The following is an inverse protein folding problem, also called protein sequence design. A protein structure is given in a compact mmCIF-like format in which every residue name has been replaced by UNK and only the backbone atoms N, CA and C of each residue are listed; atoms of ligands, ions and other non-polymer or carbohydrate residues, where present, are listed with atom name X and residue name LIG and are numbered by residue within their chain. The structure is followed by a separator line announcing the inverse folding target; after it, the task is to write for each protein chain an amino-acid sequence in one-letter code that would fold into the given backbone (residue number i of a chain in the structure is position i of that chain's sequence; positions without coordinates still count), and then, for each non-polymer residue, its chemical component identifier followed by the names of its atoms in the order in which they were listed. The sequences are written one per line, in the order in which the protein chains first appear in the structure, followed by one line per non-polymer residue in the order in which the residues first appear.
data_IF_677308513212
#
_entry.id   IF_677308513212
#
_cell.length_a   1.000
_cell.length_b   1.000
_cell.length_c   1.000
_cell.angle_alpha   90.00
_cell.angle_beta   90.00
_cell.angle_gamma   90.00
#
_symmetry.space_group_name_H-M   'P 1'
#
loop_
_entity.id
_entity.type
_entity.pdbx_description
1 polymer ?
#
# COMPACT_ATOMS: atom_id res chain seq x y z
N UNK A 1 7.20 21.56 4.92
CA UNK A 1 6.40 20.59 4.44
C UNK A 1 6.78 19.20 4.83
N UNK A 2 5.89 18.00 5.08
CA UNK A 2 6.49 17.46 5.67
C UNK A 2 7.24 15.81 4.47
N UNK A 3 8.38 16.06 4.81
CA UNK A 3 9.21 15.03 3.54
C UNK A 3 9.12 14.03 3.56
N UNK A 4 8.63 13.37 2.54
CA UNK A 4 8.26 12.08 2.26
C UNK A 4 9.29 11.52 1.11
N UNK A 5 9.72 10.24 1.46
CA UNK A 5 10.91 10.19 0.91
C UNK A 5 10.94 8.56 0.60
N UNK A 6 11.05 7.75 -0.91
CA UNK A 6 10.84 6.30 -0.90
C UNK A 6 12.24 6.35 -0.05
N UNK A 7 12.22 4.81 -0.20
CA UNK A 7 13.18 3.78 0.66
C UNK A 7 14.15 3.27 -1.17
N UNK A 8 15.37 3.20 -1.48
CA UNK A 8 15.56 3.05 -2.73
C UNK A 8 15.25 1.59 -3.32
N UNK A 9 15.12 0.64 -3.87
CA UNK A 9 14.26 -0.50 -4.46
C UNK A 9 13.58 -1.35 -3.26
N UNK A 10 13.03 -0.54 -2.61
CA UNK A 10 11.93 -1.50 -1.47
C UNK A 10 10.83 -0.53 -2.48
N UNK A 11 9.66 -1.19 -1.68
CA UNK A 11 8.18 -0.65 -2.04
C UNK A 11 7.31 -0.39 -0.05
N UNK A 12 9.27 1.18 0.55
CA UNK A 12 8.49 1.30 1.60
C UNK A 12 8.53 3.07 1.06
N UNK A 13 7.81 3.50 2.10
CA UNK A 13 7.94 5.15 2.38
C UNK A 13 8.40 5.19 3.90
N UNK A 14 9.06 6.86 4.17
CA UNK A 14 9.40 6.80 5.47
C UNK A 14 8.64 8.48 5.33
N UNK A 15 7.80 8.89 6.13
CA UNK A 15 7.20 10.21 6.60
C UNK A 15 7.68 11.21 7.50
N UNK A 16 8.53 11.81 7.62
CA UNK A 16 9.29 12.70 8.62
C UNK A 16 8.76 13.92 8.88
N UNK A 17 8.36 14.14 10.32
CA UNK A 17 7.84 15.82 10.79
C UNK A 17 8.49 15.79 12.04
N UNK A 18 7.91 15.46 13.50
CA UNK A 18 7.97 15.51 14.28
C UNK A 18 8.42 14.00 14.82
N UNK A 19 7.68 13.15 14.00
CA UNK A 19 7.89 11.70 14.11
C UNK A 19 8.33 11.17 13.02
N UNK A 20 8.84 10.05 12.65
CA UNK A 20 9.58 9.41 11.65
C UNK A 20 8.77 8.03 11.74
N UNK A 21 7.47 8.32 10.43
CA UNK A 21 7.00 6.82 10.01
C UNK A 21 7.44 6.10 9.36
N UNK A 22 7.15 4.65 8.93
CA UNK A 22 7.77 3.79 7.93
C UNK A 22 6.24 3.66 7.26
N UNK A 23 6.27 3.15 6.03
CA UNK A 23 4.90 3.14 5.63
C UNK A 23 5.22 1.69 4.59
N UNK A 24 4.16 0.71 4.95
CA UNK A 24 4.20 -0.41 3.86
C UNK A 24 3.05 -0.51 3.42
N UNK A 25 2.17 -1.45 2.09
CA UNK A 25 0.98 -2.15 2.28
C UNK A 25 1.06 -3.31 1.48
N UNK A 26 0.13 -3.95 1.41
CA UNK A 26 -0.35 -4.86 0.63
C UNK A 26 0.85 -6.43 0.64
N UNK A 27 0.56 -6.48 2.17
CA UNK A 27 2.14 -7.59 2.41
C UNK A 27 1.25 -9.07 2.02
N UNK A 28 -0.18 -9.44 2.34
CA UNK A 28 -0.94 -10.38 1.55
C UNK A 28 -0.08 -11.72 2.43
N UNK A 29 -0.46 -12.24 3.58
CA UNK A 29 0.02 -13.32 4.54
C UNK A 29 -1.06 -14.36 3.77
N UNK A 30 -0.20 -15.48 3.57
CA UNK A 30 -1.31 -16.34 3.10
C UNK A 30 -1.23 -16.54 1.46
N UNK A 31 -0.98 -15.38 0.41
CA UNK A 31 -1.31 -15.58 -0.59
C UNK A 31 -0.76 -16.67 -1.92
N UNK A 32 0.21 -17.25 -1.09
CA UNK A 32 0.51 -19.02 -1.05
C UNK A 32 0.05 -20.14 -1.61
N UNK A 33 -1.76 -19.92 -0.87
CA UNK A 33 -2.89 -20.56 -1.02
C UNK A 33 -3.65 -20.62 -1.76
N UNK A 34 -3.40 -19.43 -2.74
CA UNK A 34 -4.22 -19.15 -4.25
C UNK A 34 -2.99 -19.71 -5.01
N UNK A 35 -1.66 -19.30 -4.84
CA UNK A 35 -1.16 -20.63 -5.90
C UNK A 35 -0.86 -21.44 -6.20
N UNK A 36 -0.61 -22.38 -4.81
CA UNK A 36 -1.03 -23.60 -4.84
C UNK A 36 -2.33 -24.25 -5.13
N UNK A 37 -3.56 -23.21 -5.37
CA UNK A 37 -4.48 -23.99 -6.44
C UNK A 37 -4.40 -23.74 -7.95
N UNK A 38 -3.06 -23.27 -8.05
CA UNK A 38 -2.53 -23.02 -9.69
C UNK A 38 -1.53 -23.90 -10.00
N UNK A 39 -1.12 -24.61 -9.14
CA UNK A 39 -0.19 -25.99 -8.80
C UNK A 39 0.68 -25.15 -8.46
N UNK A 40 1.08 -23.90 -8.44
CA UNK A 40 2.46 -23.28 -7.55
C UNK A 40 2.74 -23.42 -6.70
N UNK A 41 3.89 -23.94 -6.06
CA UNK A 41 4.07 -24.60 -4.69
C UNK A 41 5.40 -23.84 -4.39
N UNK A 42 4.94 -22.86 -3.03
CA UNK A 42 5.69 -22.43 -2.55
C UNK A 42 6.16 -22.76 -1.07
N UNK A 43 7.86 -23.23 -0.78
CA UNK A 43 7.76 -23.58 0.62
C UNK A 43 7.22 -23.03 1.65
N UNK A 44 6.30 -23.49 2.45
CA UNK A 44 5.28 -23.17 3.67
C UNK A 44 6.20 -22.03 4.43
N UNK A 45 5.46 -20.98 5.01
CA UNK A 45 6.13 -19.92 5.70
C UNK A 45 7.53 -19.16 5.05
N UNK A 46 7.83 -19.40 4.21
CA UNK A 46 9.11 -19.16 3.79
C UNK A 46 8.83 -17.74 3.14
N UNK A 47 7.54 -17.12 2.12
CA UNK A 47 7.45 -15.49 2.16
C UNK A 47 7.17 -14.64 3.55
N UNK A 48 6.20 -15.38 4.26
CA UNK A 48 6.51 -15.13 5.54
C UNK A 48 7.62 -14.20 6.50
N UNK A 49 8.71 -15.36 6.52
CA UNK A 49 9.63 -15.18 6.95
C UNK A 49 10.60 -14.04 6.21
N UNK A 50 10.39 -13.84 5.00
CA UNK A 50 11.58 -13.58 4.31
C UNK A 50 10.84 -11.46 4.13
N UNK A 51 9.17 -12.29 4.50
CA UNK A 51 8.69 -10.66 4.82
C UNK A 51 9.44 -9.80 5.84
N UNK A 52 9.12 -10.79 6.92
CA UNK A 52 9.50 -10.32 8.04
C UNK A 52 11.08 -9.59 8.21
N UNK A 53 11.71 -10.39 7.83
CA UNK A 53 13.61 -10.36 7.42
C UNK A 53 13.41 -8.75 6.85
N UNK A 54 12.97 -8.84 5.73
CA UNK A 54 13.02 -7.25 4.75
C UNK A 54 12.37 -6.12 5.55
N UNK A 55 11.31 -6.42 5.86
CA UNK A 55 10.51 -5.24 7.05
C UNK A 55 11.45 -5.01 8.15
N UNK A 56 11.96 -5.94 8.78
CA UNK A 56 12.93 -6.00 9.90
C UNK A 56 14.48 -5.04 9.54
N UNK A 57 14.82 -5.33 8.28
CA UNK A 57 16.21 -4.91 8.22
C UNK A 57 15.93 -3.25 7.62
N UNK A 58 14.60 -2.56 6.94
CA UNK A 58 14.29 -1.82 6.92
C UNK A 58 14.41 -0.90 7.81
N UNK A 59 13.76 -1.24 9.29
CA UNK A 59 13.24 -0.92 10.13
C UNK A 59 14.46 -1.15 11.13
N UNK A 60 15.34 -1.53 11.29
CA UNK A 60 16.69 -1.11 11.46
C UNK A 60 17.72 -0.09 11.35
N UNK A 61 17.57 -0.22 10.12
CA UNK A 61 18.25 0.78 9.29
C UNK A 61 17.87 2.10 9.49
N UNK A 62 16.05 2.65 9.43
CA UNK A 62 15.64 3.86 9.04
C UNK A 62 15.36 4.15 10.67
N UNK A 63 15.26 3.50 11.62
CA UNK A 63 14.55 3.00 12.92
C UNK A 63 13.57 4.00 12.74
N UNK A 64 12.55 4.37 12.49
CA UNK A 64 11.15 4.54 12.44
C UNK A 64 10.41 4.51 13.85
N UNK A 65 10.26 5.67 14.25
CA UNK A 65 9.28 5.46 15.30
C UNK A 65 7.97 4.73 15.39
N UNK A 66 7.24 5.02 14.33
CA UNK A 66 6.16 4.12 14.15
C UNK A 66 6.46 3.26 12.50
N UNK A 67 5.26 2.05 12.40
CA UNK A 67 5.34 1.44 11.26
C UNK A 67 3.79 1.76 10.49
N UNK A 68 3.21 2.13 10.01
CA UNK A 68 1.82 2.36 9.77
C UNK A 68 1.95 0.91 8.32
N UNK A 69 1.00 0.63 8.35
CA UNK A 69 0.52 -0.49 7.72
C UNK A 69 -0.68 -0.23 7.00
N UNK A 70 -0.65 -0.23 5.89
CA UNK A 70 -1.58 0.32 4.84
C UNK A 70 -2.62 -0.99 4.15
N UNK A 71 -2.96 -1.64 5.24
CA UNK A 71 -4.35 -2.50 4.69
C UNK A 71 -3.54 -4.06 4.24
N UNK A 72 -4.65 -4.96 3.45
CA UNK A 72 -3.94 -6.00 2.90
C UNK A 72 -3.16 -7.11 3.80
N UNK A 73 -3.51 -6.90 5.36
CA UNK A 73 -2.18 -7.65 5.87
C UNK A 73 -2.49 -9.69 5.43
N UNK A 74 -3.35 -9.68 5.29
CA UNK A 74 -3.47 -11.09 5.02
C UNK A 74 -4.32 -11.26 3.70
N UNK A 75 -4.15 -12.50 3.35
CA UNK A 75 -4.61 -12.60 1.83
C UNK A 75 -6.11 -13.24 1.54
N UNK A 76 -6.68 -13.82 3.13
CA UNK A 76 -7.55 -14.11 2.32
C UNK A 76 -8.79 -13.13 2.38
N UNK A 77 -9.92 -13.30 1.89
CA UNK A 77 -11.58 -12.32 2.10
C UNK A 77 -12.02 -12.73 3.12
N UNK A 78 -12.85 -14.02 2.89
CA UNK A 78 -13.97 -14.78 3.40
C UNK A 78 -13.68 -15.00 4.68
N UNK A 79 -12.50 -15.98 4.49
CA UNK A 79 -12.22 -16.89 6.01
C UNK A 79 -10.79 -16.66 6.06
N UNK A 80 -10.51 -16.92 7.11
CA UNK A 80 -9.24 -16.42 7.73
C UNK A 80 -8.58 -18.12 7.98
N UNK A 81 -7.50 -18.21 6.65
CA UNK A 81 -7.11 -19.52 6.47
C UNK A 81 -5.83 -20.42 7.81
N UNK A 82 -5.89 -21.31 7.34
CA UNK A 82 -4.92 -21.96 8.56
C UNK A 82 -3.67 -21.64 8.79
N UNK A 83 -2.81 -20.93 7.69
CA UNK A 83 -1.70 -20.67 7.63
C UNK A 83 -1.85 -19.13 8.14
N UNK A 84 -2.63 -18.37 7.65
CA UNK A 84 -2.73 -17.06 8.13
C UNK A 84 -3.14 -16.88 9.80
N UNK A 85 -3.62 -17.78 10.38
CA UNK A 85 -4.00 -18.01 11.93
C UNK A 85 -2.77 -18.02 12.68
N UNK A 86 -1.50 -18.87 11.87
CA UNK A 86 -0.13 -18.69 12.48
C UNK A 86 0.57 -17.66 12.01
N UNK A 87 0.77 -17.21 10.55
CA UNK A 87 1.42 -16.44 10.09
C UNK A 87 1.46 -15.30 10.46
N UNK A 88 0.01 -14.60 10.28
CA UNK A 88 -0.23 -13.55 10.47
C UNK A 88 -0.08 -12.38 12.19
N UNK A 89 -0.62 -13.26 13.43
CA UNK A 89 -0.16 -13.00 14.77
C UNK A 89 1.77 -13.20 14.69
N UNK A 90 2.22 -14.13 13.94
CA UNK A 90 3.92 -13.96 14.28
C UNK A 90 4.44 -12.85 13.67
N UNK A 91 3.88 -12.33 12.65
CA UNK A 91 4.18 -11.25 11.55
C UNK A 91 3.92 -9.93 12.88
N UNK A 92 2.77 -9.80 13.79
CA UNK A 92 2.96 -8.68 14.47
C UNK A 92 3.63 -8.98 15.51
N UNK A 93 3.75 -9.74 16.01
CA UNK A 93 4.90 -10.54 17.09
C UNK A 93 6.26 -9.45 16.99
N UNK A 94 6.72 -10.02 15.65
CA UNK A 94 8.16 -10.00 15.45
C UNK A 94 8.08 -8.50 14.90
N UNK A 95 7.26 -7.91 14.60
CA UNK A 95 7.50 -6.43 14.16
C UNK A 95 7.43 -5.43 15.28
N UNK A 96 6.40 -5.74 16.19
CA UNK A 96 6.24 -4.57 17.15
C UNK A 96 7.26 -4.85 18.32
N UNK A 97 8.41 -5.86 18.33
CA UNK A 97 9.20 -5.55 18.98
C UNK A 97 10.72 -4.78 18.39
N UNK A 98 10.10 -4.23 17.66
CA UNK A 98 11.13 -2.80 16.87
C UNK A 98 10.99 -1.63 16.61
N UNK A 99 9.34 -1.37 16.38
CA UNK A 99 8.68 0.03 16.78
C UNK A 99 7.22 -0.19 17.11
N UNK A 100 6.33 0.95 16.80
CA UNK A 100 5.38 1.00 17.56
C UNK A 100 5.05 1.03 16.26
N UNK A 101 3.34 -0.16 16.09
CA UNK A 101 2.87 -0.35 14.37
C UNK A 101 1.20 -0.18 14.54
N UNK A 102 0.79 0.75 13.40
CA UNK A 102 -0.41 1.37 13.35
C UNK A 102 -0.78 0.54 11.94
N UNK A 103 -1.67 0.03 12.07
CA UNK A 103 -2.78 -0.51 11.32
C UNK A 103 -4.03 0.21 10.50
N UNK A 104 -3.89 0.39 9.55
CA UNK A 104 -5.20 1.22 8.64
C UNK A 104 -6.01 -0.04 7.82
N UNK A 105 -7.20 -0.46 8.25
CA UNK A 105 -7.17 -2.06 7.41
C UNK A 105 -7.96 -1.91 6.41
N UNK A 106 -7.01 -3.50 5.25
CA UNK A 106 -7.83 -3.42 3.92
C UNK A 106 -8.80 -4.42 3.60
N UNK A 107 -9.16 -3.93 2.50
CA UNK A 107 -10.56 -5.04 2.11
C UNK A 107 -10.08 -6.63 2.37
N UNK A 108 -8.97 -7.03 2.41
CA UNK A 108 -8.61 -8.22 2.88
C UNK A 108 -8.85 -8.84 4.49
N UNK A 109 -8.20 -7.25 4.89
CA UNK A 109 -8.32 -8.03 6.31
C UNK A 109 -9.77 -7.76 7.24
N UNK A 110 -10.58 -8.31 6.66
CA UNK A 110 -12.06 -8.88 7.59
C UNK A 110 -11.50 -9.97 8.50
N UNK A 111 -12.07 -9.52 9.62
CA UNK A 111 -11.95 -10.05 10.83
C UNK A 111 -10.28 -10.36 11.24
N UNK A 112 -9.68 -9.34 10.89
CA UNK A 112 -7.85 -9.45 11.04
C UNK A 112 -7.89 -9.69 12.69
N UNK A 113 -8.80 -8.57 13.37
CA UNK A 113 -8.81 -8.26 14.68
C UNK A 113 -8.62 -10.12 15.77
N UNK A 114 -9.53 -10.74 15.47
CA UNK A 114 -8.73 -11.92 15.94
C UNK A 114 -7.40 -12.28 15.79
N UNK A 115 -6.27 -11.89 14.74
CA UNK A 115 -5.10 -11.95 14.40
C UNK A 115 -4.27 -11.08 15.15
N UNK A 116 -4.63 -10.11 15.45
CA UNK A 116 -3.28 -8.69 16.02
C UNK A 116 -3.66 -8.91 16.97
N UNK A 117 -2.36 -8.67 17.78
CA UNK A 117 -2.24 -8.14 19.03
C UNK A 117 -3.09 -7.41 19.81
N UNK A 118 -3.32 -7.24 21.02
CA UNK A 118 -3.82 -5.73 21.51
C UNK A 118 -3.39 -4.48 21.47
N UNK A 119 -1.99 -4.20 21.50
CA UNK A 119 -0.80 -3.88 21.57
C UNK A 119 -0.60 -3.21 20.52
N UNK A 120 -1.17 -3.29 19.08
CA UNK A 120 -1.15 -2.72 17.73
C UNK A 120 -2.22 -1.68 17.74
N UNK A 121 -2.16 -0.53 17.24
CA UNK A 121 -3.17 0.85 17.03
C UNK A 121 -3.89 0.29 15.95
N UNK A 122 -5.01 -0.37 15.87
CA UNK A 122 -5.84 -0.15 14.65
C UNK A 122 -6.88 0.81 14.20
N UNK A 123 -7.19 1.23 13.18
CA UNK A 123 -7.83 2.50 12.92
C UNK A 123 -9.11 2.00 12.10
N UNK A 124 -9.71 3.34 12.22
CA UNK A 124 -10.64 2.54 11.00
C UNK A 124 -10.75 2.23 9.09
N UNK A 125 -11.36 1.74 8.40
CA UNK A 125 -11.04 1.67 7.15
C UNK A 125 -10.98 2.49 6.53
N UNK A 126 -11.45 3.55 6.77
CA UNK A 126 -11.80 5.42 6.29
C UNK A 126 -10.32 5.92 6.22
N UNK A 127 -9.04 5.51 7.01
CA UNK A 127 -8.08 5.79 7.30
C UNK A 127 -7.53 6.25 8.43
N UNK A 128 -6.30 7.23 8.08
CA UNK A 128 -5.61 7.94 9.27
C UNK A 128 -5.44 9.21 9.45
N UNK A 129 -5.50 10.19 9.61
CA UNK A 129 -4.63 11.36 9.20
C UNK A 129 -3.35 11.64 10.32
N UNK A 130 -1.76 11.93 9.64
CA UNK A 130 -1.23 12.31 10.31
C UNK A 130 -0.50 13.82 9.80
N UNK A 131 -0.81 14.88 10.37
CA UNK A 131 -0.66 16.27 9.78
C UNK A 131 -1.48 16.38 8.58
N UNK A 132 -0.98 16.50 7.38
CA UNK A 132 -1.42 17.15 6.29
C UNK A 132 -1.39 15.52 5.43
N UNK A 133 -1.24 14.48 5.92
CA UNK A 133 -1.41 13.58 5.49
C UNK A 133 -2.73 12.30 5.53
N UNK A 134 -3.11 12.33 4.69
CA UNK A 134 -4.03 10.87 4.74
C UNK A 134 -3.84 9.58 4.77
N UNK A 135 -3.67 8.26 5.45
CA UNK A 135 -3.24 7.88 5.28
C UNK A 135 -4.38 6.41 4.68
N UNK A 136 -4.87 5.38 3.99
CA UNK A 136 -5.78 4.93 4.00
C UNK A 136 -5.22 3.58 2.75
N UNK A 137 -5.89 2.34 3.26
CA UNK A 137 -5.55 1.73 2.17
C UNK A 137 -6.18 1.47 0.88
N UNK A 138 -7.39 2.60 0.54
CA UNK A 138 -8.02 2.80 -1.12
C UNK A 138 -9.34 2.08 -1.54
N UNK A 139 -9.52 0.73 -0.68
CA UNK A 139 -10.74 0.21 -1.07
C UNK A 139 -12.11 0.89 -1.14
N UNK A 140 -12.02 2.19 -0.10
CA UNK A 140 -13.46 3.27 0.18
C UNK A 140 -12.98 4.68 -0.17
N UNK A 141 -13.85 5.15 -0.06
CA UNK A 141 -13.92 7.24 0.31
C UNK A 141 -12.91 7.41 1.29
N UNK A 142 -12.57 8.15 1.69
CA UNK A 142 -12.57 8.79 2.96
C UNK A 142 -13.68 9.53 3.38
N UNK A 143 -13.53 10.06 4.51
CA UNK A 143 -14.40 10.86 4.83
C UNK A 143 -14.36 12.36 4.45
N UNK A 144 -15.83 13.14 4.28
CA UNK A 144 -15.37 14.46 4.31
C UNK A 144 -14.31 15.14 5.34
N UNK A 145 -14.85 14.73 6.38
CA UNK A 145 -14.30 14.91 7.83
C UNK A 145 -12.68 14.93 7.49
N UNK A 146 -11.97 14.58 6.20
CA UNK A 146 -10.66 14.43 6.23
C UNK A 146 -9.80 15.58 5.28
N UNK A 147 -10.94 16.82 4.43
CA UNK A 147 -11.04 17.52 3.28
C UNK A 147 -9.88 18.28 3.97
N UNK A 148 -9.27 18.91 4.47
CA UNK A 148 -8.30 19.80 5.66
C UNK A 148 -6.68 18.79 4.53
N UNK A 149 -7.00 17.92 4.47
CA UNK A 149 -5.71 17.11 4.10
C UNK A 149 -4.69 17.93 2.46
N UNK A 150 -3.71 17.60 2.14
CA UNK A 150 -2.97 18.00 1.31
C UNK A 150 -2.67 16.67 0.18
N UNK A 151 -2.24 15.99 0.54
CA UNK A 151 -1.99 14.74 0.47
C UNK A 151 -2.64 13.06 0.73
N UNK A 152 -2.52 12.33 -0.18
CA UNK A 152 -3.55 11.07 0.60
C UNK A 152 -2.04 9.87 0.01
N UNK A 153 -1.67 9.07 0.95
CA UNK A 153 -0.70 7.84 0.60
C UNK A 153 -1.81 6.64 0.54
N UNK A 154 -1.84 5.87 -0.16
CA UNK A 154 -2.58 4.53 -0.34
C UNK A 154 -1.82 2.67 -0.91
N UNK A 155 -2.49 2.36 -1.17
CA UNK A 155 -1.99 1.17 -1.72
C UNK A 155 -3.35 0.30 -2.14
N UNK A 156 -3.87 -0.77 -2.13
CA UNK A 156 -5.22 -1.44 -2.78
C UNK A 156 -4.54 -1.77 -4.21
N UNK A 157 -4.35 -0.98 -5.01
CA UNK A 157 -4.28 -0.92 -6.49
C UNK A 157 -3.17 -2.11 -7.22
N UNK A 158 -2.27 -1.88 -6.76
CA UNK A 158 -1.00 -2.26 -6.72
C UNK A 158 -0.18 -2.67 -8.09
N UNK A 159 -0.03 -0.77 -8.00
CA UNK A 159 0.58 -0.30 -9.49
C UNK A 159 1.39 -0.87 -10.25
N UNK A 160 1.63 -1.62 -11.39
CA UNK A 160 2.28 -1.90 -12.29
C UNK A 160 2.43 -1.76 -13.68
N UNK A 161 3.74 -1.19 -14.05
CA UNK A 161 3.89 -1.13 -15.37
C UNK A 161 3.66 -1.58 -16.34
N UNK A 162 2.58 -1.59 -17.08
CA UNK A 162 2.93 -2.33 -18.90
C UNK A 162 2.97 -1.15 -20.22
N UNK A 163 3.47 -0.97 -20.84
CA UNK A 163 3.64 -0.33 -22.38
C UNK A 163 3.62 -1.55 -23.26
N UNK A 164 3.01 -1.68 -24.64
CA UNK A 164 3.53 -2.29 -25.25
C UNK A 164 5.28 -2.81 -25.88
N UNK A 165 5.47 -3.45 -26.11
CA UNK A 165 7.07 -4.08 -26.31
C UNK A 165 7.93 -3.20 -25.28
N UNK A 166 7.72 -3.00 -24.26
CA UNK A 166 8.68 -2.76 -22.98
C UNK A 166 8.89 -3.88 -22.35
N UNK A 167 9.92 -4.00 -21.88
CA UNK A 167 10.96 -5.04 -21.01
C UNK A 167 10.99 -4.69 -19.60
N UNK A 168 9.92 -3.50 -19.35
CA UNK A 168 9.86 -3.25 -18.12
C UNK A 168 8.44 -3.35 -17.16
N UNK A 169 8.14 -4.34 -18.66
CA UNK A 169 6.37 -4.94 -18.31
C UNK A 169 6.25 -5.88 -17.03
N UNK A 170 5.46 -5.83 -16.12
CA UNK A 170 5.13 -6.06 -14.55
C UNK A 170 5.98 -5.78 -13.79
N UNK A 171 7.03 -4.80 -13.98
CA UNK A 171 7.31 -4.13 -12.73
C UNK A 171 6.57 -3.03 -11.97
N UNK A 172 6.84 -3.62 -10.36
CA UNK A 172 6.10 -2.44 -9.55
C UNK A 172 6.59 -1.24 -9.44
N UNK A 173 5.52 0.30 -9.23
CA UNK A 173 5.70 1.69 -9.51
C UNK A 173 5.33 1.84 -8.50
N UNK A 174 6.00 3.52 -8.26
CA UNK A 174 4.99 4.41 -7.33
C UNK A 174 4.24 4.83 -8.57
N UNK A 175 2.91 5.62 -8.01
CA UNK A 175 2.51 6.65 -8.78
C UNK A 175 1.75 7.97 -8.01
N UNK A 176 2.29 9.07 -8.37
CA UNK A 176 2.08 10.20 -7.25
C UNK A 176 1.28 11.07 -9.00
N UNK A 177 0.40 11.64 -8.50
CA UNK A 177 -0.77 11.99 -9.16
C UNK A 177 -1.24 13.72 -8.44
N UNK A 178 -0.79 14.36 -9.09
CA UNK A 178 -2.03 15.38 -8.93
C UNK A 178 -3.29 15.74 -9.56
N UNK A 179 -4.58 16.32 -8.36
CA UNK A 179 -5.60 16.49 -9.35
C UNK A 179 -6.56 17.47 -8.31
N UNK A 180 -7.97 17.64 -8.90
CA UNK A 180 -8.73 18.49 -8.12
C UNK A 180 -9.04 17.92 -6.92
N UNK A 181 -9.07 18.53 -5.98
CA UNK A 181 -9.82 18.23 -4.50
C UNK A 181 -10.76 17.86 -4.13
N UNK A 182 -11.55 18.47 -4.96
CA UNK A 182 -12.90 18.81 -5.27
C UNK A 182 -13.55 17.52 -5.76
N UNK A 183 -12.86 16.60 -6.19
CA UNK A 183 -13.16 14.91 -6.93
C UNK A 183 -13.41 14.48 -5.90
N UNK A 184 -12.37 14.60 -4.53
CA UNK A 184 -12.58 13.30 -3.58
C UNK A 184 -13.24 13.91 -2.39
N UNK A 185 -12.92 15.07 -1.95
CA UNK A 185 -13.70 16.16 -1.39
C UNK A 185 -14.56 16.83 -1.46
N UNK A 186 -15.53 17.05 -1.93
CA UNK A 186 -16.87 17.89 -2.67
C UNK A 186 -16.82 19.09 -1.60
N UNK A 187 -16.65 19.30 -0.66
CA UNK A 187 -17.19 20.51 0.80
C UNK A 187 -15.86 21.62 0.34
N UNK A 188 -14.32 21.04 -0.63
CA UNK A 188 -13.45 21.57 -0.64
C UNK A 188 -13.15 22.52 -1.78
N UNK A 189 -12.49 23.04 -2.07
CA UNK A 189 -11.27 23.29 -3.22
C UNK A 189 -9.74 23.04 -3.07
N UNK A 190 -9.32 23.10 -4.43
CA UNK A 190 -7.75 23.17 -4.90
C UNK A 190 -7.07 21.67 -5.01
N UNK A 191 -5.69 21.87 -4.95
CA UNK A 191 -5.21 20.68 -5.25
C UNK A 191 -4.68 19.64 -4.24
N UNK A 192 -5.07 18.35 -4.88
CA UNK A 192 -4.69 17.21 -3.92
C UNK A 192 -3.58 16.41 -4.67
N UNK A 193 -2.86 15.83 -3.73
CA UNK A 193 -1.66 14.95 -3.80
C UNK A 193 -1.70 13.57 -3.68
N UNK A 194 -1.77 12.55 -4.41
CA UNK A 194 -2.28 10.66 -4.33
C UNK A 194 -1.12 9.85 -4.91
N UNK A 195 -0.35 9.78 -3.44
CA UNK A 195 0.79 8.96 -3.62
C UNK A 195 0.22 7.15 -3.70
N UNK A 196 -0.14 6.47 -4.57
CA UNK A 196 0.02 4.93 -4.97
C UNK A 196 1.10 4.35 -4.60
N UNK A 197 1.17 3.09 -3.67
CA UNK A 197 2.64 2.70 -2.95
C UNK A 197 2.09 1.47 -3.68
N UNK A 198 3.18 0.88 -4.37
CA UNK A 198 3.78 -0.65 -4.63
C UNK A 198 3.33 -1.36 -3.60
N UNK A 199 2.59 -2.93 -3.70
CA UNK A 199 2.47 -3.76 -3.02
C UNK A 199 3.73 -4.26 -2.41
N UNK A 200 4.13 -4.44 -1.43
CA UNK A 200 5.30 -4.57 -0.51
C UNK A 200 5.41 -5.83 -0.90
N UNK A 201 4.38 -6.73 -0.40
CA UNK A 201 4.37 -8.86 -1.61
C UNK A 201 5.30 -8.54 -2.76
N UNK A 202 6.77 -8.70 -2.67
CA UNK A 202 7.41 -9.09 -4.07
C UNK A 202 6.96 -9.84 -5.14
N UNK A 203 5.88 -11.08 -4.90
CA UNK A 203 5.38 -11.82 -5.65
C UNK A 203 4.08 -11.09 -6.48
N UNK A 204 3.65 -10.45 -5.85
CA UNK A 204 2.68 -9.54 -6.82
C UNK A 204 3.25 -8.42 -8.00
N UNK A 205 3.56 -9.32 -9.06
CA UNK A 205 4.22 -9.15 -9.86
C UNK A 205 3.35 -9.44 -11.07
N UNK A 206 2.67 -8.33 -12.31
CA UNK A 206 1.86 -9.37 -13.24
C UNK A 206 2.70 -9.54 -14.69
N UNK A 207 1.94 -10.65 -15.26
CA UNK A 207 2.94 -10.83 -16.01
C UNK A 207 1.95 -10.74 -17.13
N UNK A 208 0.58 -10.05 -16.72
CA UNK A 208 -0.33 -9.73 -18.42
C UNK A 208 -0.59 -8.13 -17.45
N UNK A 209 -0.47 -7.45 -18.52
CA UNK A 209 -1.91 -6.43 -18.21
C UNK A 209 -3.51 -7.04 -17.97
N UNK A 210 -4.06 -6.78 -16.71
CA UNK A 210 -5.41 -6.89 -16.93
C UNK A 210 -6.27 -5.74 -16.86
N UNK A 211 -7.37 -5.57 -18.21
CA UNK A 211 -8.27 -4.24 -18.34
C UNK A 211 -9.21 -4.66 -17.51
N UNK A 212 -9.79 -3.53 -16.82
CA UNK A 212 -10.76 -3.38 -16.01
C UNK A 212 -11.70 -2.32 -16.13
N UNK A 213 -12.83 -1.91 -16.65
CA UNK A 213 -13.67 -1.00 -17.00
C UNK A 213 -13.56 0.47 -15.75
N UNK A 214 -13.43 -0.20 -14.65
CA UNK A 214 -13.10 0.60 -13.82
C UNK A 214 -12.00 0.18 -12.74
N UNK A 215 -11.44 1.05 -12.12
CA UNK A 215 -10.67 0.45 -11.01
C UNK A 215 -11.18 -0.16 -9.90
N UNK A 216 -10.50 -0.59 -9.40
CA UNK A 216 -11.20 -1.48 -7.92
C UNK A 216 -10.48 -0.25 -6.59
N UNK A 217 -10.37 0.58 -6.96
CA UNK A 217 -10.40 1.70 -5.73
C UNK A 217 -11.43 2.85 -6.20
N UNK A 218 -12.43 3.01 -5.49
CA UNK A 218 -12.96 4.29 -5.57
C UNK A 218 -13.15 5.75 -6.00
N UNK A 219 -11.45 5.72 -5.15
CA UNK A 219 -10.63 7.48 -5.15
C UNK A 219 -10.29 7.37 -6.80
N UNK A 220 -9.69 6.19 -7.12
CA UNK A 220 -9.10 6.50 -8.74
C UNK A 220 -10.33 6.88 -9.94
N UNK A 221 -11.69 5.87 -9.61
CA UNK A 221 -12.85 6.28 -10.51
C UNK A 221 -13.06 7.79 -9.89
N UNK A 222 -12.90 8.39 -8.84
CA UNK A 222 -13.34 9.54 -8.74
C UNK A 222 -12.53 11.12 -9.52
N UNK A 223 -11.15 10.43 -10.04
CA UNK A 223 -10.41 11.49 -10.47
C UNK A 223 -10.81 12.01 -11.46
N UNK A 224 -10.51 13.80 -11.19
CA UNK A 224 -11.03 14.98 -12.32
C UNK A 224 -9.91 14.40 -13.38
N UNK A 225 -9.13 15.53 -13.83
CA UNK A 225 -8.32 16.07 -14.74
C UNK A 225 -7.07 15.39 -13.81
N UNK A 226 -6.24 15.47 -14.25
CA UNK A 226 -4.81 14.82 -13.86
C UNK A 226 -3.95 15.81 -14.21
N UNK A 227 -3.81 16.87 -13.15
CA UNK A 227 -2.69 18.34 -13.58
C UNK A 227 -1.59 17.91 -13.68
N UNK A 228 -0.84 16.87 -13.07
CA UNK A 228 0.46 15.88 -13.52
C UNK A 228 0.24 14.67 -12.74
N UNK A 229 1.80 13.94 -13.19
CA UNK A 229 1.35 12.48 -12.77
C UNK A 229 3.42 12.04 -12.78
N UNK A 230 3.49 11.08 -11.72
CA UNK A 230 5.12 10.53 -11.69
C UNK A 230 4.60 8.79 -11.78
N UNK A 231 5.34 8.37 -12.70
CA UNK A 231 5.93 7.02 -12.54
C UNK A 231 6.78 6.85 -12.37
N UNK A 232 7.32 6.41 -11.39
CA UNK A 232 8.75 6.24 -10.80
C UNK A 232 8.93 4.34 -10.66
N UNK A 233 10.06 3.51 -10.77
CA UNK A 233 10.52 1.97 -10.63
C UNK A 233 10.96 2.49 -9.18
N UNK A 234 10.62 1.10 -8.58
CA UNK A 234 11.29 0.91 -7.02
C UNK A 234 13.02 1.70 -6.59
N UNK A 235 13.74 1.55 -8.20
CA UNK A 235 14.71 2.25 -7.50
C UNK A 235 15.07 3.67 -8.22
N UNK A 236 14.00 4.65 -7.95
CA UNK A 236 14.18 6.04 -8.23
C UNK A 236 13.72 6.79 -9.91
N UNK A 237 14.03 5.55 -11.01
CA UNK A 237 13.52 5.63 -12.32
C UNK A 237 12.36 6.39 -12.58
N UNK A 238 12.45 7.45 -13.19
CA UNK A 238 11.25 7.97 -13.73
C UNK A 238 10.71 7.07 -15.14
N UNK A 239 9.62 6.69 -15.26
CA UNK A 239 9.13 5.54 -16.56
C UNK A 239 8.26 6.32 -17.33
N UNK A 240 7.13 7.38 -16.62
CA UNK A 240 6.40 8.22 -17.20
C UNK A 240 5.67 9.01 -16.36
N UNK A 241 4.64 10.20 -16.87
CA UNK A 241 4.38 10.72 -16.71
C UNK A 241 2.45 10.64 -16.65
N UNK A 242 1.57 11.89 -16.55
CA UNK A 242 0.02 12.16 -16.66
C UNK A 242 -0.11 11.14 -18.17
N UNK A 243 0.48 11.30 -19.22
CA UNK A 243 0.32 10.76 -20.74
C UNK A 243 0.05 9.30 -20.30
N UNK A 244 1.08 8.79 -19.62
CA UNK A 244 1.24 7.00 -19.15
C UNK A 244 0.30 6.79 -18.19
N UNK A 245 -0.99 7.67 -17.35
CA UNK A 245 -1.22 6.84 -16.34
C UNK A 245 -1.97 5.34 -16.33
N UNK A 246 -2.89 5.77 -17.50
CA UNK A 246 -3.42 4.67 -18.32
C UNK A 246 -2.35 2.93 -18.47
N UNK A 247 -1.33 2.86 -18.28
CA UNK A 247 -0.18 1.92 -18.11
C UNK A 247 0.06 1.67 -17.03
N UNK A 248 -0.92 2.00 -15.81
CA UNK A 248 -0.52 1.89 -14.65
C UNK A 248 -1.18 2.03 -13.36
N UNK A 249 -2.46 2.21 -13.84
CA UNK A 249 -4.35 2.72 -13.62
C UNK A 249 -4.72 1.61 -14.47
#
# INVERSE_FOLDING_TARGET
MLQTRIIPSKPALVLENKKKNLVVTDIHIGFENEMATNEIFIGKNTTTDETIRELSDIIDIERPDSLILLGDIKSSIKNISKSEWGEVPLFFEKIKQKCDVILVPGNHDVNIQKLVPKDIIMTSTQGMIEDDVLFTHGHAMPSENFSNVKKIIMGHVHPVFFQKESIMNGKRVWVSIKTDKEKIFPSTSGEIEIIIMPSFNKYFYATQKKFYKKSISPIINRLGEITSAKIVSLDGAILGDESNIKQVL
#
